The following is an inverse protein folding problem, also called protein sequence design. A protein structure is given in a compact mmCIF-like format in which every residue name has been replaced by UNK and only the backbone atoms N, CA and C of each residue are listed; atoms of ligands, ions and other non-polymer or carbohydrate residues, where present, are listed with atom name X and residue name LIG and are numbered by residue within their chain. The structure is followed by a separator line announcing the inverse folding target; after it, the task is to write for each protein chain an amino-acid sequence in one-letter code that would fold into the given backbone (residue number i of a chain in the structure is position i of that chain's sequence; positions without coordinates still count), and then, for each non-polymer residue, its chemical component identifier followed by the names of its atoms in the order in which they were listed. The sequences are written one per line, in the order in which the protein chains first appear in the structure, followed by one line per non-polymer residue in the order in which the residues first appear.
data_IF_303696318096
#
_entry.id   IF_303696318096
#
_cell.length_a   1.000
_cell.length_b   1.000
_cell.length_c   1.000
_cell.angle_alpha   90.00
_cell.angle_beta   90.00
_cell.angle_gamma   90.00
#
_symmetry.space_group_name_H-M   'P 1'
#
loop_
_entity.id
_entity.type
_entity.pdbx_description
1 polymer ?
#
# COMPACT_ATOMS: atom_id res chain seq x y z
N UNK A 1 -22.07 -40.86 41.73
CA UNK A 1 -20.84 -40.76 41.92
C UNK A 1 -19.59 -40.24 41.42
N UNK A 2 -19.45 -41.72 40.48
CA UNK A 2 -18.42 -41.79 39.31
C UNK A 2 -18.64 -40.37 38.14
N UNK A 3 -20.03 -40.13 38.14
CA UNK A 3 -20.49 -39.22 36.66
C UNK A 3 -20.28 -38.00 37.34
N UNK A 4 -20.56 -37.26 38.77
CA UNK A 4 -20.43 -35.88 39.25
C UNK A 4 -18.77 -35.54 39.00
N UNK A 5 -17.71 -36.56 40.00
CA UNK A 5 -16.73 -36.52 39.35
C UNK A 5 -16.15 -36.43 37.94
N UNK A 6 -16.54 -37.09 37.39
CA UNK A 6 -16.10 -37.11 35.58
C UNK A 6 -16.35 -35.20 35.02
N UNK A 7 -17.60 -35.25 35.48
CA UNK A 7 -18.02 -33.45 35.57
C UNK A 7 -17.01 -32.59 35.49
N UNK A 8 -16.85 -32.44 37.42
CA UNK A 8 -16.17 -32.14 37.66
C UNK A 8 -14.77 -31.06 37.54
N UNK A 9 -14.07 -33.30 36.76
CA UNK A 9 -12.67 -32.72 36.23
C UNK A 9 -12.73 -32.18 35.32
N UNK A 10 -13.93 -32.73 34.31
CA UNK A 10 -13.93 -31.59 33.00
C UNK A 10 -13.76 -30.10 32.86
N UNK A 11 -14.36 -29.49 34.22
CA UNK A 11 -15.08 -28.25 34.59
C UNK A 11 -13.49 -27.59 35.23
N UNK A 12 -12.46 -28.67 36.03
CA UNK A 12 -11.38 -27.97 35.83
C UNK A 12 -10.36 -27.90 35.00
N UNK A 13 -10.25 -28.75 34.01
CA UNK A 13 -9.50 -28.64 33.09
C UNK A 13 -10.10 -27.22 31.80
N UNK A 14 -11.18 -27.36 32.10
CA UNK A 14 -11.99 -25.96 31.14
C UNK A 14 -11.37 -25.07 31.76
N UNK A 15 -10.99 -24.58 32.99
CA UNK A 15 -10.60 -23.36 33.97
C UNK A 15 -9.03 -23.50 33.76
N UNK A 16 -8.54 -24.59 33.48
CA UNK A 16 -6.95 -24.48 33.24
C UNK A 16 -6.91 -24.08 31.75
N UNK A 17 -7.38 -24.58 30.88
CA UNK A 17 -7.41 -23.82 29.66
C UNK A 17 -7.73 -22.84 29.81
N UNK A 18 -8.37 -22.21 30.18
CA UNK A 18 -8.81 -20.28 29.85
C UNK A 18 -7.91 -19.82 30.61
N UNK A 19 -7.66 -20.24 31.43
CA UNK A 19 -5.88 -19.50 32.49
C UNK A 19 -5.15 -19.35 31.63
N UNK A 20 -4.69 -20.49 31.05
CA UNK A 20 -3.56 -20.62 30.17
C UNK A 20 -3.56 -19.79 29.13
N UNK A 21 -4.81 -20.04 28.14
CA UNK A 21 -5.12 -19.24 26.81
C UNK A 21 -5.24 -17.45 27.36
N UNK A 22 -5.77 -17.63 28.42
CA UNK A 22 -5.47 -16.08 28.78
C UNK A 22 -4.29 -15.14 29.34
N UNK A 23 -3.82 -15.79 30.03
CA UNK A 23 -2.41 -15.84 30.62
C UNK A 23 -1.03 -15.97 30.05
N UNK A 24 -1.04 -16.84 28.71
CA UNK A 24 -0.35 -16.68 27.60
C UNK A 24 -0.71 -15.95 26.70
N UNK A 25 -0.34 -14.48 25.82
CA UNK A 25 0.15 -13.95 25.42
C UNK A 25 -0.49 -15.12 24.15
N UNK A 26 -1.27 -14.91 23.30
CA UNK A 26 -1.79 -15.31 21.97
C UNK A 26 -0.79 -14.75 21.14
N UNK A 27 0.38 -15.69 20.51
CA UNK A 27 1.06 -14.98 19.90
C UNK A 27 1.86 -16.12 18.76
N UNK A 28 1.78 -17.21 18.95
CA UNK A 28 2.73 -18.22 17.98
C UNK A 28 1.66 -18.99 17.05
N UNK A 29 1.06 -19.35 17.87
CA UNK A 29 0.03 -20.38 17.23
C UNK A 29 -0.96 -19.13 16.12
N UNK A 30 -1.82 -18.01 16.85
CA UNK A 30 -2.33 -17.31 15.88
C UNK A 30 -1.83 -16.41 14.76
N UNK A 31 -0.55 -16.51 15.16
CA UNK A 31 0.61 -15.54 14.70
C UNK A 31 1.00 -16.56 13.38
N UNK A 32 1.10 -17.74 13.31
CA UNK A 32 1.84 -18.91 12.38
C UNK A 32 0.38 -19.04 11.61
N UNK A 33 -0.51 -18.72 11.72
CA UNK A 33 -1.88 -18.96 10.89
C UNK A 33 -2.57 -17.72 10.28
N UNK A 34 -2.26 -16.62 11.04
CA UNK A 34 -2.28 -15.74 10.53
C UNK A 34 -1.12 -15.20 9.37
N UNK A 35 0.20 -15.99 9.30
CA UNK A 35 1.03 -15.61 8.55
C UNK A 35 0.59 -16.53 7.36
N UNK A 36 0.30 -17.45 7.58
CA UNK A 36 -0.40 -18.52 6.47
C UNK A 36 -1.45 -18.33 5.87
N UNK A 37 -2.18 -17.48 6.18
CA UNK A 37 -3.53 -16.91 5.60
C UNK A 37 -3.50 -15.47 5.47
N UNK A 38 -2.77 -14.81 5.66
CA UNK A 38 -2.22 -13.96 5.83
C UNK A 38 -1.48 -13.22 4.11
N UNK A 39 -0.77 -15.04 3.99
CA UNK A 39 0.17 -14.78 2.64
C UNK A 39 -0.89 -14.69 1.06
N UNK A 40 -1.95 -15.34 1.07
CA UNK A 40 -2.47 -14.80 0.35
C UNK A 40 -3.24 -13.58 0.11
N UNK A 41 -3.39 -12.64 1.12
CA UNK A 41 -3.95 -11.31 1.01
C UNK A 41 -2.71 -10.21 1.54
N UNK A 42 -1.34 -10.52 1.21
CA UNK A 42 -0.26 -9.68 1.29
C UNK A 42 -0.92 -8.66 0.06
N UNK A 43 -1.81 -8.34 -0.27
CA UNK A 43 -1.01 -6.97 -1.10
C UNK A 43 -0.24 -6.25 -0.13
N UNK A 44 1.00 -6.31 -1.43
CA UNK A 44 2.40 -6.13 -0.97
C UNK A 44 2.52 -4.48 -0.91
N UNK A 45 2.48 -5.06 0.87
CA UNK A 45 3.15 -3.11 0.98
C UNK A 45 4.35 -2.73 0.52
N UNK A 46 3.53 -1.93 -1.11
CA UNK A 46 4.90 -1.36 -1.70
C UNK A 46 5.21 -0.05 -1.22
N UNK A 47 5.97 -0.39 -1.01
CA UNK A 47 6.95 1.20 0.11
C UNK A 47 6.90 2.21 -1.14
N UNK A 48 5.97 3.11 -0.62
CA UNK A 48 5.33 4.38 -1.28
C UNK A 48 7.05 5.47 -1.36
N UNK A 49 7.68 5.61 -2.86
CA UNK A 49 8.64 6.48 -2.56
C UNK A 49 8.34 7.66 -1.83
N UNK A 50 9.69 8.18 -1.20
CA UNK A 50 9.48 9.56 -0.52
C UNK A 50 9.01 10.38 -1.43
N UNK A 51 9.68 10.55 -2.56
CA UNK A 51 9.25 11.38 -4.20
C UNK A 51 7.54 11.20 -4.37
N UNK A 52 7.15 10.35 -3.94
CA UNK A 52 5.37 10.00 -4.58
C UNK A 52 4.66 10.59 -2.93
N UNK A 53 5.48 10.57 -2.52
CA UNK A 53 4.94 11.09 -1.16
C UNK A 53 4.70 12.56 -0.73
N UNK A 54 5.63 13.09 -1.00
CA UNK A 54 5.88 14.42 -1.19
C UNK A 54 5.42 15.21 -2.45
N UNK A 55 5.16 14.70 -3.65
CA UNK A 55 4.23 14.89 -4.77
C UNK A 55 2.65 14.95 -4.10
N UNK A 56 2.19 13.94 -3.77
CA UNK A 56 0.96 13.92 -2.85
C UNK A 56 0.25 14.79 -1.87
N UNK A 57 1.65 15.49 -1.68
CA UNK A 57 1.45 16.48 -0.12
C UNK A 57 1.36 17.89 -0.70
N UNK A 58 2.50 18.50 -2.26
CA UNK A 58 2.54 18.97 -2.89
C UNK A 58 0.67 19.45 -3.89
N UNK A 59 0.20 18.32 -4.13
CA UNK A 59 -1.27 18.54 -4.67
C UNK A 59 -1.81 18.58 -3.77
N UNK A 60 -1.95 18.71 -2.20
CA UNK A 60 -3.06 18.13 -1.17
C UNK A 60 -3.07 20.04 -0.66
N UNK A 61 -1.50 20.94 -0.63
CA UNK A 61 -1.07 22.21 -0.40
C UNK A 61 -1.76 23.11 -1.19
N UNK A 62 -1.65 23.21 -2.48
CA UNK A 62 -2.35 23.67 -3.91
C UNK A 62 -3.84 23.88 -3.67
N UNK A 63 -4.49 22.40 -3.29
CA UNK A 63 -6.04 22.20 -3.19
C UNK A 63 -6.23 23.24 -2.21
N UNK A 64 -5.49 23.63 -0.99
CA UNK A 64 -5.95 23.96 0.44
C UNK A 64 -5.81 25.42 -0.31
N UNK A 65 -4.42 26.12 -0.74
CA UNK A 65 -4.83 27.48 -1.06
C UNK A 65 -5.75 28.24 -2.17
N UNK A 66 -5.95 26.97 -3.21
CA UNK A 66 -7.25 27.35 -4.03
C UNK A 66 -8.74 27.41 -3.24
N UNK A 67 -8.84 26.50 -2.16
CA UNK A 67 -9.79 26.43 -1.65
C UNK A 67 -10.33 27.61 -0.80
N UNK A 68 -9.13 28.19 0.04
CA UNK A 68 -8.96 29.95 0.42
C UNK A 68 -9.57 30.76 -0.23
N UNK A 69 -9.06 30.63 -1.47
CA UNK A 69 -9.41 31.67 -2.40
C UNK A 69 -10.96 32.43 -2.32
N UNK A 70 -11.57 33.62 -1.76
CA UNK A 70 -12.74 34.06 -1.81
C UNK A 70 -13.72 34.02 -3.26
N UNK A 71 -12.81 34.02 -4.40
CA UNK A 71 -13.37 34.32 -5.57
C UNK A 71 -13.51 32.76 -6.46
N UNK A 72 -14.97 32.37 -6.35
CA UNK A 72 -15.57 31.10 -6.98
C UNK A 72 -15.23 30.72 -8.13
N UNK A 73 -15.05 31.79 -9.15
CA UNK A 73 -14.50 31.05 -10.31
C UNK A 73 -12.65 31.00 -10.58
N UNK A 74 -12.36 31.85 -9.49
CA UNK A 74 -11.00 31.01 -9.89
C UNK A 74 -10.70 29.92 -8.55
N UNK A 75 -11.81 29.84 -7.78
CA UNK A 75 -11.55 28.23 -6.94
C UNK A 75 -11.96 27.35 -7.75
N UNK A 76 -13.12 27.63 -8.60
CA UNK A 76 -13.61 26.54 -9.55
C UNK A 76 -12.42 26.22 -10.60
N UNK A 77 -11.93 27.14 -11.17
CA UNK A 77 -10.60 26.90 -12.05
C UNK A 77 -9.41 25.44 -11.29
N UNK A 78 -8.96 26.70 -10.24
CA UNK A 78 -8.10 25.86 -9.66
C UNK A 78 -8.12 24.62 -9.02
N UNK A 79 -9.53 24.00 -8.54
CA UNK A 79 -9.72 22.87 -8.19
C UNK A 79 -10.34 21.63 -9.56
N UNK A 80 -10.05 22.31 -10.71
CA UNK A 80 -10.16 21.94 -11.91
C UNK A 80 -8.85 21.50 -12.25
N UNK A 81 -7.72 22.39 -12.22
CA UNK A 81 -6.36 22.26 -12.28
C UNK A 81 -5.76 21.30 -11.32
N UNK A 82 -5.79 21.43 -10.23
CA UNK A 82 -4.99 20.29 -9.34
C UNK A 82 -6.23 18.97 -9.44
N UNK A 83 -7.49 18.69 -9.83
CA UNK A 83 -7.90 17.27 -10.36
C UNK A 83 -7.38 16.94 -11.33
N UNK A 84 -6.51 17.51 -12.35
CA UNK A 84 -5.52 17.12 -13.25
C UNK A 84 -4.58 16.72 -12.89
N UNK A 85 -4.12 17.54 -12.00
CA UNK A 85 -2.78 16.43 -11.39
C UNK A 85 -2.28 15.41 -10.60
N UNK A 86 -4.05 14.93 -10.12
CA UNK A 86 -4.19 13.88 -9.51
C UNK A 86 -4.17 12.87 -10.25
N UNK A 87 -5.01 13.43 -11.55
CA UNK A 87 -5.19 12.33 -12.96
C UNK A 87 -3.46 11.60 -13.51
N UNK A 88 -3.20 12.70 -13.69
CA UNK A 88 -2.02 12.53 -13.81
C UNK A 88 -0.80 11.57 -12.64
N UNK A 89 -1.09 12.00 -11.30
CA UNK A 89 0.10 11.43 -10.08
C UNK A 89 -0.65 9.68 -10.39
N UNK A 90 -1.99 9.59 -10.83
CA UNK A 90 -2.28 8.17 -10.34
C UNK A 90 -1.66 7.73 -11.84
N UNK A 91 -1.54 7.97 -13.10
CA UNK A 91 -1.04 7.48 -13.88
C UNK A 91 -0.21 6.65 -13.70
N UNK A 92 0.65 7.98 -13.93
CA UNK A 92 2.28 7.91 -13.55
C UNK A 92 2.35 6.47 -12.56
N UNK A 93 1.51 5.86 -11.63
CA UNK A 93 1.67 5.12 -10.69
C UNK A 93 1.04 3.82 -12.33
N UNK A 94 0.38 3.80 -12.14
CA UNK A 94 -0.55 2.71 -13.41
C UNK A 94 0.88 2.30 -14.58
N UNK A 95 1.54 3.30 -15.08
CA UNK A 95 2.66 3.24 -16.27
C UNK A 95 3.65 2.23 -15.42
N UNK A 96 4.10 2.92 -14.22
CA UNK A 96 5.25 1.63 -12.93
C UNK A 96 5.12 0.41 -12.97
N UNK A 97 3.75 0.81 -12.59
CA UNK A 97 3.64 -1.13 -12.11
C UNK A 97 3.23 -2.09 -13.34
N UNK A 98 2.92 -1.42 -14.76
CA UNK A 98 2.71 -2.17 -15.52
C UNK A 98 4.02 -2.63 -16.68
N UNK A 99 5.17 -1.50 -16.31
CA UNK A 99 6.47 -1.80 -16.66
C UNK A 99 7.62 -3.10 -15.95
N UNK A 100 6.86 -3.29 -14.26
CA UNK A 100 7.54 -3.84 -13.98
C UNK A 100 7.40 -5.66 -13.95
N UNK A 101 6.32 -5.63 -14.57
CA UNK A 101 5.55 -7.49 -15.17
C UNK A 101 6.01 -7.69 -16.70
N UNK A 102 7.21 -6.94 -17.56
CA UNK A 102 7.94 -7.30 -18.44
C UNK A 102 9.36 -8.32 -18.05
N UNK A 103 9.26 -9.36 -18.70
CA UNK A 103 10.37 -10.46 -17.97
C UNK A 103 11.52 -9.41 -19.01
N UNK A 104 12.57 -9.07 -18.00
CA UNK A 104 14.04 -8.58 -18.10
C UNK A 104 14.50 -9.60 -19.85
N UNK A 105 14.43 -8.70 -20.73
CA UNK A 105 15.28 -8.93 -22.01
C UNK A 105 16.55 -8.18 -22.43
N UNK A 106 17.44 -9.19 -22.10
CA UNK A 106 18.75 -8.27 -22.13
C UNK A 106 19.18 -7.44 -23.69
N UNK A 107 20.31 -6.75 -23.63
CA UNK A 107 20.73 -5.86 -24.06
C UNK A 107 21.05 -6.35 -25.50
N UNK A 108 20.99 -4.84 -26.27
CA UNK A 108 21.92 -5.00 -27.15
C UNK A 108 22.19 -3.15 -27.60
N UNK A 109 23.35 -2.45 -27.06
CA UNK A 109 24.04 -1.83 -27.63
C UNK A 109 23.79 -1.57 -29.41
N UNK A 110 23.44 -0.54 -30.39
CA UNK A 110 23.84 -0.12 -31.19
C UNK A 110 23.81 1.26 -31.78
N UNK A 111 25.60 1.56 -31.57
CA UNK A 111 25.62 3.12 -32.03
C UNK A 111 25.04 3.37 -33.15
N UNK A 112 24.22 4.75 -33.27
CA UNK A 112 24.27 5.04 -34.39
C UNK A 112 24.53 6.63 -34.55
N UNK A 113 25.65 7.01 -34.93
CA UNK A 113 26.28 7.99 -35.35
C UNK A 113 25.54 8.92 -36.19
N UNK A 114 24.81 9.84 -35.77
CA UNK A 114 24.13 11.10 -36.71
C UNK A 114 25.18 11.69 -37.28
N UNK A 115 25.09 11.30 -38.77
CA UNK A 115 25.39 12.34 -39.82
C UNK A 115 24.84 13.43 -39.78
N UNK A 116 25.31 14.53 -38.86
CA UNK A 116 24.88 16.08 -39.16
C UNK A 116 25.72 16.36 -40.36
N UNK A 117 25.36 16.68 -41.32
CA UNK A 117 26.40 17.07 -42.43
C UNK A 117 25.87 19.37 -42.38
N UNK A 118 26.85 19.28 -41.64
CA UNK A 118 27.09 20.78 -41.72
C UNK A 118 26.74 21.84 -43.05
N UNK A 119 25.78 22.56 -42.81
CA UNK A 119 25.59 23.57 -44.28
C UNK A 119 26.11 24.65 -43.79
N UNK A 120 27.17 25.16 -44.19
CA UNK A 120 27.74 26.65 -44.62
C UNK A 120 28.84 26.96 -45.38
#
# INVERSE_FOLDING_TARGET
MLIAATLLYILVIAICITVIVKGHSLNFIEKRIKNVVVKETAVEDKDISEKEYHQAYEIVDDLAVVLECNNDMVKYNGVKSVFKRVEAFRDQKQHTEQEQTAPVAEKTTKNKAANLWVVK
#
